data_IF_331887746323
#
_entry.id   IF_331887746323
#
_cell.length_a   1.000
_cell.length_b   1.000
_cell.length_c   1.000
_cell.angle_alpha   90.00
_cell.angle_beta   90.00
_cell.angle_gamma   90.00
#
_symmetry.space_group_name_H-M   'P 1'
#
loop_
_entity.id
_entity.type
_entity.pdbx_description
1 polymer ?
#
# COMPACT_ATOMS: atom_id res chain seq x y z
N UNK A 1 7.95 -2.56 11.42
CA UNK A 1 8.27 -2.56 12.88
C UNK A 1 7.21 -3.51 13.47
N UNK A 2 7.98 -4.74 14.31
CA UNK A 2 6.73 -6.01 15.50
C UNK A 2 6.95 -5.35 16.61
N UNK A 3 5.87 -5.63 16.95
CA UNK A 3 5.51 -5.44 18.84
C UNK A 3 5.55 -6.77 18.78
N UNK A 4 6.52 -7.16 20.36
CA UNK A 4 6.89 -7.82 21.35
C UNK A 4 6.02 -7.65 22.21
N UNK A 5 5.01 -8.72 22.36
CA UNK A 5 4.27 -8.52 23.51
C UNK A 5 4.83 -9.42 24.60
N UNK A 6 5.13 -9.20 26.03
CA UNK A 6 5.37 -9.88 26.95
C UNK A 6 4.05 -10.21 27.98
N UNK A 7 3.35 -11.55 27.69
CA UNK A 7 2.75 -11.57 28.42
C UNK A 7 2.71 -12.85 29.74
N UNK A 8 2.69 -12.96 30.71
CA UNK A 8 2.71 -14.14 31.48
C UNK A 8 4.37 -14.15 31.84
N UNK A 9 5.57 -13.14 31.52
CA UNK A 9 6.74 -13.08 31.57
C UNK A 9 7.28 -14.24 30.29
N UNK A 10 6.61 -14.47 29.25
CA UNK A 10 7.05 -14.81 27.88
C UNK A 10 6.65 -14.35 26.73
N UNK A 11 7.67 -14.43 25.88
CA UNK A 11 7.66 -13.59 24.76
C UNK A 11 6.70 -14.14 23.94
N UNK A 12 6.15 -13.44 23.18
CA UNK A 12 4.72 -14.18 22.52
C UNK A 12 5.33 -13.53 20.91
N UNK A 13 5.29 -14.36 20.10
CA UNK A 13 5.13 -13.93 18.51
C UNK A 13 6.74 -13.79 17.97
N UNK A 14 7.53 -14.95 18.01
CA UNK A 14 8.68 -14.75 17.07
C UNK A 14 7.88 -15.89 15.92
N UNK A 15 8.03 -15.18 14.70
CA UNK A 15 7.75 -15.89 13.73
C UNK A 15 9.05 -16.94 13.48
N UNK A 16 8.91 -18.24 13.17
CA UNK A 16 10.31 -18.62 13.33
C UNK A 16 11.03 -19.49 11.96
N UNK A 17 9.46 -19.78 11.28
CA UNK A 17 10.30 -20.58 9.99
C UNK A 17 8.70 -20.01 9.00
N UNK A 18 9.17 -20.28 7.49
CA UNK A 18 8.10 -20.27 6.25
C UNK A 18 8.49 -21.34 5.91
N UNK A 19 7.86 -22.17 6.47
CA UNK A 19 7.89 -23.63 5.78
C UNK A 19 7.07 -23.86 4.00
N UNK A 20 6.20 -23.09 4.44
CA UNK A 20 5.55 -22.58 2.45
C UNK A 20 5.30 -21.42 2.31
N UNK A 21 5.60 -21.14 1.17
CA UNK A 21 5.59 -20.03 0.34
C UNK A 21 4.61 -18.79 0.22
N UNK A 22 3.72 -19.72 0.92
CA UNK A 22 2.07 -19.04 1.51
C UNK A 22 1.81 -18.70 2.79
N UNK A 23 2.87 -18.97 3.87
CA UNK A 23 2.23 -19.53 5.07
C UNK A 23 3.45 -18.99 6.50
N UNK A 24 2.81 -18.62 7.28
CA UNK A 24 3.99 -18.38 8.53
C UNK A 24 3.31 -19.44 9.53
N UNK A 25 5.01 -19.77 10.39
CA UNK A 25 4.46 -20.40 11.12
C UNK A 25 5.25 -19.66 12.83
N UNK A 26 4.63 -19.86 13.44
CA UNK A 26 5.04 -19.39 14.80
C UNK A 26 5.18 -20.42 15.39
N UNK A 27 6.43 -19.61 16.59
CA UNK A 27 6.84 -20.45 17.36
C UNK A 27 6.57 -21.40 18.42
N UNK A 28 5.25 -21.65 18.47
CA UNK A 28 4.61 -23.02 18.94
C UNK A 28 4.22 -23.63 18.03
N UNK A 29 4.55 -23.73 16.45
CA UNK A 29 4.22 -24.74 15.60
C UNK A 29 2.81 -24.32 14.85
N UNK A 30 2.14 -23.39 14.74
CA UNK A 30 1.05 -23.36 14.52
C UNK A 30 1.12 -22.42 13.18
N UNK A 31 0.37 -22.83 12.18
CA UNK A 31 0.46 -22.05 10.68
C UNK A 31 -0.43 -21.53 9.83
N UNK A 32 0.02 -20.28 9.48
CA UNK A 32 -1.56 -19.38 8.92
C UNK A 32 -1.28 -18.68 7.60
N UNK A 33 -2.26 -18.87 7.03
CA UNK A 33 -2.73 -18.33 5.60
C UNK A 33 -2.23 -17.31 5.96
N UNK A 34 -1.08 -16.37 5.04
CA UNK A 34 -0.90 -15.20 5.56
C UNK A 34 -1.33 -14.04 4.27
N UNK A 35 -2.19 -13.47 4.56
CA UNK A 35 -2.97 -12.00 4.17
C UNK A 35 -2.39 -10.43 4.49
N UNK A 36 -0.91 -10.80 5.25
CA UNK A 36 0.48 -9.34 5.27
C UNK A 36 1.11 -9.28 4.65
N UNK A 37 1.88 -10.46 3.88
CA UNK A 37 2.75 -10.38 2.73
C UNK A 37 3.63 -9.59 2.81
N UNK A 38 4.25 -9.40 4.41
CA UNK A 38 5.68 -8.22 4.31
C UNK A 38 4.75 -7.19 4.43
N UNK A 39 3.63 -6.75 4.55
CA UNK A 39 3.06 -5.35 4.48
C UNK A 39 3.22 -4.77 2.68
N UNK A 40 2.80 -5.90 1.55
CA UNK A 40 2.82 -5.65 0.28
C UNK A 40 4.22 -6.34 -0.40
N UNK A 41 5.23 -6.84 -0.29
CA UNK A 41 6.89 -7.42 -0.34
C UNK A 41 6.43 -8.57 -1.14
N UNK A 42 5.73 -8.81 -0.64
CA UNK A 42 5.49 -10.85 -0.72
C UNK A 42 4.61 -11.20 -1.64
N UNK A 43 4.90 -10.34 -2.77
CA UNK A 43 3.65 -10.60 -4.38
C UNK A 43 3.88 -11.98 -4.65
N UNK A 44 5.15 -12.53 -5.06
CA UNK A 44 5.22 -14.37 -5.28
C UNK A 44 5.44 -15.14 -3.57
N UNK A 45 4.99 -14.54 -2.54
CA UNK A 45 5.12 -15.05 -1.42
C UNK A 45 6.35 -15.09 -0.86
N UNK A 46 6.84 -15.91 0.45
CA UNK A 46 7.72 -16.21 1.09
C UNK A 46 8.97 -16.87 0.67
N UNK A 47 9.97 -16.32 0.39
CA UNK A 47 11.13 -17.63 0.14
C UNK A 47 10.92 -18.21 -0.72
N UNK A 48 10.80 -17.46 -1.43
CA UNK A 48 10.52 -17.81 -3.48
C UNK A 48 11.90 -18.44 -4.10
N UNK A 49 12.59 -19.88 -4.33
CA UNK A 49 13.22 -20.46 -4.60
C UNK A 49 13.73 -19.83 -5.39
N UNK A 50 13.59 -18.63 -6.45
CA UNK A 50 14.32 -18.24 -7.76
C UNK A 50 14.81 -16.83 -6.86
N UNK A 51 14.52 -15.85 -6.13
CA UNK A 51 15.04 -14.96 -5.37
C UNK A 51 16.14 -15.57 -4.41
N UNK A 52 15.55 -16.95 -3.76
CA UNK A 52 16.89 -17.17 -2.63
C UNK A 52 17.89 -17.66 -3.42
N UNK A 53 17.97 -18.42 -4.43
CA UNK A 53 18.89 -18.53 -5.57
C UNK A 53 19.81 -17.51 -5.51
N UNK A 54 19.32 -16.48 -6.47
CA UNK A 54 20.06 -15.04 -6.75
C UNK A 54 20.54 -14.50 -5.54
N UNK A 55 19.90 -14.29 -4.28
CA UNK A 55 20.23 -13.93 -3.30
C UNK A 55 21.67 -14.70 -2.58
N UNK A 56 21.87 -15.60 -2.74
CA UNK A 56 23.11 -16.91 -2.56
C UNK A 56 23.84 -16.52 -3.30
N UNK A 57 23.88 -16.43 -4.92
CA UNK A 57 25.13 -15.98 -5.52
C UNK A 57 25.31 -14.32 -5.23
N UNK A 58 24.58 -13.09 -4.67
CA UNK A 58 24.98 -12.18 -4.48
C UNK A 58 26.12 -12.01 -2.84
N UNK A 59 25.67 -13.05 -2.08
CA UNK A 59 26.19 -13.04 -0.67
C UNK A 59 27.77 -13.05 -0.80
N UNK A 60 28.29 -12.96 -1.80
CA UNK A 60 29.86 -13.40 -2.04
C UNK A 60 30.40 -11.61 -1.75
N UNK A 61 29.36 -10.84 -1.76
CA UNK A 61 29.88 -9.57 -1.43
C UNK A 61 28.35 -8.68 -1.86
N UNK A 62 27.98 -8.22 -0.98
CA UNK A 62 25.93 -7.53 -0.78
C UNK A 62 26.47 -6.06 -0.47
N UNK A 63 27.90 -5.42 -0.69
CA UNK A 63 27.90 -3.44 -0.13
C UNK A 63 29.22 -3.51 -0.60
N UNK A 64 29.20 -2.25 -1.94
CA UNK A 64 30.85 -2.33 -2.24
C UNK A 64 30.98 -0.62 -2.61
N UNK A 65 30.02 0.21 -2.25
CA UNK A 65 30.43 1.79 -2.33
C UNK A 65 30.84 2.12 -3.93
N UNK A 66 30.58 1.54 -4.86
CA UNK A 66 30.74 1.60 -6.30
C UNK A 66 29.70 0.74 -7.15
N UNK A 67 29.77 1.58 -8.31
CA UNK A 67 28.61 1.24 -9.42
C UNK A 67 28.94 -0.51 -9.44
N UNK A 68 27.31 -0.97 -9.90
CA UNK A 68 27.46 -1.93 -10.30
C UNK A 68 26.50 -2.53 -11.02
N UNK A 69 26.73 -3.43 -11.74
CA UNK A 69 25.89 -3.59 -13.16
C UNK A 69 24.45 -4.33 -12.87
N UNK A 70 24.20 -4.93 -11.77
CA UNK A 70 23.08 -4.95 -11.73
C UNK A 70 22.30 -3.95 -11.16
N UNK A 71 22.71 -2.76 -10.74
CA UNK A 71 22.20 -1.51 -10.64
C UNK A 71 20.88 -0.81 -11.96
N UNK A 72 22.04 -0.92 -13.01
CA UNK A 72 21.48 -0.77 -14.02
C UNK A 72 20.57 -1.53 -15.51
N UNK A 73 21.11 -2.78 -14.67
CA UNK A 73 19.90 -4.11 -15.43
C UNK A 73 18.23 -3.48 -14.92
N UNK A 74 18.39 -3.13 -13.10
CA UNK A 74 17.45 -3.35 -12.22
C UNK A 74 16.57 -1.67 -12.65
N UNK A 75 17.52 -0.45 -13.19
CA UNK A 75 17.16 0.40 -13.80
C UNK A 75 16.48 0.33 -15.00
N UNK A 76 17.36 -0.71 -15.92
CA UNK A 76 16.39 -0.58 -17.02
C UNK A 76 14.99 -1.19 -16.90
N UNK A 77 14.66 -2.32 -16.27
CA UNK A 77 13.55 -2.91 -15.70
C UNK A 77 12.42 -2.40 -15.23
N UNK A 78 12.81 -1.04 -14.74
CA UNK A 78 12.09 -0.20 -13.82
C UNK A 78 11.20 0.68 -14.84
N UNK A 79 12.38 1.22 -15.67
CA UNK A 79 12.60 2.51 -16.29
C UNK A 79 11.44 1.79 -18.00
N UNK A 80 11.30 0.42 -17.95
CA UNK A 80 10.81 -0.32 -19.11
C UNK A 80 9.30 -0.57 -18.77
N UNK A 81 9.26 -0.84 -17.31
CA UNK A 81 8.05 -1.37 -16.32
C UNK A 81 6.77 -0.32 -16.01
N UNK A 82 7.60 1.29 -15.68
CA UNK A 82 6.36 2.03 -15.24
C UNK A 82 6.51 3.37 -16.29
N UNK A 83 5.00 3.84 -17.40
CA UNK A 83 5.07 4.42 -18.35
C UNK A 83 5.46 5.77 -18.02
N UNK A 84 5.91 6.68 -16.63
CA UNK A 84 6.43 7.84 -16.36
C UNK A 84 7.73 8.07 -16.15
N UNK A 85 8.25 7.07 -16.20
CA UNK A 85 10.00 6.87 -15.42
C UNK A 85 10.85 6.93 -16.35
N UNK A 86 11.71 7.39 -16.62
CA UNK A 86 13.09 7.74 -17.58
C UNK A 86 14.27 7.98 -16.92
N UNK A 87 14.06 7.57 -15.46
CA UNK A 87 15.34 8.02 -14.61
C UNK A 87 14.88 7.51 -13.40
N UNK A 88 16.19 6.95 -13.14
CA UNK A 88 15.77 5.99 -11.15
C UNK A 88 16.74 6.58 -10.05
N UNK A 89 16.55 7.04 -9.51
CA UNK A 89 17.49 6.68 -7.84
C UNK A 89 17.27 5.72 -6.86
N UNK A 90 17.42 5.00 -6.53
CA UNK A 90 17.82 3.69 -5.89
C UNK A 90 17.85 4.44 -4.14
N UNK A 91 16.72 4.11 -3.40
CA UNK A 91 17.05 4.54 -1.98
C UNK A 91 16.37 2.66 -1.11
N UNK A 92 16.89 2.93 0.59
CA UNK A 92 16.57 1.85 0.98
C UNK A 92 14.87 2.17 1.12
N UNK A 93 14.31 2.93 1.74
CA UNK A 93 13.01 2.89 2.15
C UNK A 93 11.96 3.72 1.29
N UNK A 94 10.64 3.31 1.50
CA UNK A 94 10.04 4.12 0.70
C UNK A 94 9.72 5.82 1.49
N UNK A 95 10.04 5.78 2.78
CA UNK A 95 10.23 6.90 3.94
C UNK A 95 11.11 7.47 3.06
N UNK A 96 12.84 6.92 2.45
CA UNK A 96 13.71 7.82 2.12
C UNK A 96 13.17 8.44 0.54
N UNK A 97 12.35 7.38 0.29
CA UNK A 97 12.15 8.03 -1.64
C UNK A 97 11.00 9.07 -1.52
N UNK A 98 10.10 9.25 -0.47
CA UNK A 98 9.48 10.05 -0.30
C UNK A 98 9.82 11.48 0.11
N UNK A 99 10.81 11.65 1.10
CA UNK A 99 11.47 12.70 1.36
C UNK A 99 12.44 12.95 0.22
N UNK A 100 13.02 12.26 -0.45
CA UNK A 100 14.14 12.56 -1.61
C UNK A 100 12.82 13.69 -3.03
N UNK A 101 11.98 12.91 -3.25
CA UNK A 101 10.96 13.88 -3.97
C UNK A 101 10.55 14.82 -3.64
N UNK A 102 10.04 15.04 -2.26
CA UNK A 102 9.54 15.90 -1.58
C UNK A 102 11.31 17.56 -1.58
N UNK A 103 11.86 16.94 -1.47
CA UNK A 103 12.82 17.78 -1.89
C UNK A 103 13.70 18.20 -2.89
N UNK A 104 13.23 17.23 -3.73
CA UNK A 104 13.69 17.66 -4.89
C UNK A 104 12.27 18.55 -5.91
N UNK A 105 10.98 18.31 -5.43
CA UNK A 105 10.10 19.61 -5.72
C UNK A 105 10.67 21.00 -5.29
N UNK A 106 10.81 20.80 -3.90
CA UNK A 106 10.86 22.15 -3.72
C UNK A 106 11.85 23.60 -3.77
N UNK A 107 12.06 23.32 -5.36
CA UNK A 107 13.22 24.21 -5.19
C UNK A 107 12.43 26.13 -4.92
N UNK A 108 11.75 25.94 -4.50
CA UNK A 108 10.81 27.49 -4.45
C UNK A 108 9.66 27.33 -2.99
N UNK A 109 9.15 28.51 -2.62
CA UNK A 109 8.72 29.26 -1.26
C UNK A 109 7.15 28.54 -0.94
N UNK A 110 7.19 28.14 0.24
CA UNK A 110 5.46 27.45 0.74
C UNK A 110 5.03 28.29 2.32
N UNK A 111 3.81 27.50 2.60
CA UNK A 111 2.70 28.00 3.37
C UNK A 111 2.27 27.01 4.19
N UNK A 112 1.21 27.08 4.64
CA UNK A 112 1.42 26.14 6.52
C UNK A 112 0.40 24.52 6.84
N UNK A 113 0.85 24.21 7.48
CA UNK A 113 0.64 23.01 7.81
C UNK A 113 0.99 22.74 9.34
N UNK A 114 0.36 21.67 9.82
CA UNK A 114 0.54 21.60 11.79
C UNK A 114 1.27 20.05 11.98
N UNK A 115 1.91 19.92 13.25
CA UNK A 115 2.57 18.09 12.75
C UNK A 115 2.30 17.70 13.89
N UNK A 116 2.35 16.44 13.69
CA UNK A 116 1.13 15.69 13.98
C UNK A 116 1.76 14.16 14.73
N UNK A 117 3.60 14.08 14.73
CA UNK A 117 3.83 13.56 15.69
C UNK A 117 4.86 14.54 17.04
N UNK A 118 4.87 13.85 17.84
CA UNK A 118 5.92 14.35 19.22
C UNK A 118 7.56 14.72 18.54
N UNK A 119 8.16 15.85 18.68
CA UNK A 119 9.14 16.02 17.97
C UNK A 119 9.68 16.37 16.94
N UNK A 120 8.95 16.28 16.43
CA UNK A 120 8.63 17.19 14.64
C UNK A 120 8.32 18.76 14.85
N UNK A 121 9.71 19.57 14.77
CA UNK A 121 9.17 21.04 14.84
C UNK A 121 7.97 22.04 13.61
N UNK A 122 7.61 22.64 14.12
CA UNK A 122 6.34 23.19 13.28
C UNK A 122 6.96 23.49 12.22
N UNK A 123 8.26 24.22 12.26
CA UNK A 123 9.08 24.37 11.14
C UNK A 123 9.42 23.66 10.24
N UNK A 124 9.10 22.11 10.39
CA UNK A 124 9.43 20.86 9.37
C UNK A 124 7.52 20.82 9.06
N UNK A 125 6.75 21.36 9.16
CA UNK A 125 5.61 20.61 8.82
C UNK A 125 4.72 22.37 8.14
N UNK A 126 5.40 23.34 8.08
CA UNK A 126 4.36 24.73 7.88
C UNK A 126 4.25 24.67 6.78
N UNK A 127 4.82 23.59 5.51
CA UNK A 127 4.92 23.72 4.50
C UNK A 127 4.19 22.99 3.23
N UNK A 128 3.43 22.04 4.08
CA UNK A 128 2.80 20.69 3.61
C UNK A 128 1.27 20.86 4.29
N UNK A 129 0.40 21.54 3.24
CA UNK A 129 -1.21 21.31 3.14
C UNK A 129 -1.52 19.82 3.12
N UNK A 130 -2.75 20.12 3.55
CA UNK A 130 -3.56 17.96 3.28
C UNK A 130 -5.12 18.99 3.26
N UNK A 131 -5.54 17.76 2.14
CA UNK A 131 -6.54 17.87 2.00
C UNK A 131 -7.22 16.21 1.97
N UNK A 132 -8.73 16.22 2.37
CA UNK A 132 -9.21 14.80 2.34
C UNK A 132 -9.42 13.95 1.00
N UNK A 133 -8.56 12.76 0.98
CA UNK A 133 -8.84 11.99 -0.36
C UNK A 133 -10.02 11.74 -1.06
N UNK A 134 -9.97 11.97 -2.01
CA UNK A 134 -11.46 11.75 -2.70
C UNK A 134 -12.05 13.32 -2.81
N UNK A 135 -11.76 14.34 -2.64
CA UNK A 135 -12.37 15.58 -2.14
C UNK A 135 -11.78 16.45 -2.92
N UNK A 136 -12.47 16.88 -4.15
CA UNK A 136 -11.64 17.49 -5.17
C UNK A 136 -11.81 18.90 -4.61
N UNK A 137 -13.12 19.39 -4.11
CA UNK A 137 -13.54 20.82 -3.78
C UNK A 137 -12.07 21.05 -2.36
N UNK A 138 -12.10 20.26 -1.84
CA UNK A 138 -10.81 20.99 -0.98
C UNK A 138 -9.49 20.75 -1.44
N UNK A 139 -9.17 19.99 -2.63
CA UNK A 139 -7.91 20.49 -3.20
C UNK A 139 -7.90 21.81 -3.83
N UNK A 140 -9.16 21.89 -4.86
CA UNK A 140 -9.01 23.30 -5.44
C UNK A 140 -9.23 24.53 -4.75
N UNK A 141 -9.85 24.40 -3.31
CA UNK A 141 -9.74 25.37 -2.51
C UNK A 141 -8.20 25.36 -1.71
N UNK A 142 -6.92 24.54 -2.00
CA UNK A 142 -6.15 24.41 -1.89
C UNK A 142 -5.17 25.54 -2.60
N UNK A 143 -5.51 24.93 -3.94
CA UNK A 143 -4.94 25.91 -5.33
C UNK A 143 -5.28 27.27 -5.09
N UNK A 144 -6.38 27.39 -5.14
CA UNK A 144 -6.79 28.67 -4.86
C UNK A 144 -6.20 29.65 -4.11
N UNK A 145 -6.32 29.07 -2.48
CA UNK A 145 -5.88 30.27 -1.43
C UNK A 145 -4.21 29.99 -1.44
N UNK A 146 -3.31 29.19 -2.17
CA UNK A 146 -1.89 29.23 -2.76
C UNK A 146 -1.38 29.27 -3.87
N UNK A 147 -1.93 30.08 -4.95
CA UNK A 147 -1.63 30.42 -6.16
C UNK A 147 -0.20 30.75 -6.51
N UNK A 148 0.13 29.86 -7.29
CA UNK A 148 1.53 29.70 -7.51
C UNK A 148 2.66 29.49 -6.73
N UNK A 149 2.03 28.77 -5.73
CA UNK A 149 3.34 27.98 -3.86
C UNK A 149 3.02 26.90 -4.21
N UNK A 150 2.09 26.27 -4.81
CA UNK A 150 1.81 24.71 -4.61
C UNK A 150 3.13 24.30 -5.49
N UNK A 151 4.49 23.24 -5.15
CA UNK A 151 5.01 22.69 -5.68
C UNK A 151 4.29 21.51 -6.25
N UNK A 152 3.76 20.57 -5.51
CA UNK A 152 2.89 19.58 -5.80
C UNK A 152 2.03 18.76 -5.05
N UNK A 153 1.61 17.73 -5.69
CA UNK A 153 0.90 17.24 -5.50
C UNK A 153 1.13 15.89 -4.99
N UNK A 154 1.20 15.32 -2.96
CA UNK A 154 1.81 13.61 -3.52
C UNK A 154 0.46 12.68 -2.97
N UNK A 155 0.27 11.86 -3.43
CA UNK A 155 -0.71 11.19 -3.05
C UNK A 155 -0.52 9.45 -3.53
N UNK A 156 -0.91 8.21 -2.18
CA UNK A 156 -1.04 6.85 -2.41
C UNK A 156 -2.57 7.06 -3.95
N UNK A 157 -2.37 6.49 -5.12
CA UNK A 157 -2.99 6.54 -5.94
C UNK A 157 -4.29 5.69 -5.63
N UNK A 158 -4.10 4.97 -4.78
CA UNK A 158 -4.96 3.79 -4.61
C UNK A 158 -4.56 3.52 -2.84
N UNK A 159 -5.83 4.49 -1.60
CA UNK A 159 -5.01 4.32 -0.38
C UNK A 159 -5.02 2.85 0.35
N UNK A 160 -3.92 2.43 1.06
CA UNK A 160 -3.80 1.26 1.78
C UNK A 160 -3.33 1.80 2.96
N UNK A 161 -2.67 2.52 3.19
CA UNK A 161 -2.87 2.75 4.92
C UNK A 161 -4.32 3.24 5.79
N UNK A 162 -5.16 3.07 5.09
CA UNK A 162 -6.51 3.26 5.67
C UNK A 162 -7.21 2.36 5.05
N UNK A 163 -6.90 0.78 5.19
CA UNK A 163 -7.25 0.00 4.35
C UNK A 163 -7.22 -0.03 2.90
N UNK A 164 -8.04 0.10 2.30
CA UNK A 164 -8.57 0.03 0.98
C UNK A 164 -9.46 1.14 0.14
N UNK A 165 -9.19 1.85 -0.23
CA UNK A 165 -9.80 3.15 -0.91
C UNK A 165 -9.32 3.65 -2.09
N UNK A 166 -10.48 3.33 -3.06
CA UNK A 166 -10.03 3.46 -4.63
C UNK A 166 -10.40 5.09 -4.75
N UNK A 167 -9.38 5.35 -5.96
CA UNK A 167 -10.07 6.82 -6.17
C UNK A 167 -11.59 7.03 -7.13
N UNK A 168 -12.00 7.82 -6.86
CA UNK A 168 -13.60 8.06 -7.71
C UNK A 168 -13.58 7.92 -9.17
N UNK A 169 -14.36 7.82 -9.77
CA UNK A 169 -13.96 7.59 -11.28
C UNK A 169 -13.13 8.96 -11.54
N UNK A 170 -13.37 10.01 -11.84
CA UNK A 170 -12.98 11.32 -12.04
C UNK A 170 -11.50 11.72 -11.51
N UNK A 171 -11.26 11.30 -10.06
CA UNK A 171 -10.38 12.06 -8.99
C UNK A 171 -8.92 12.61 -9.58
N UNK A 172 -8.13 10.78 -9.67
CA UNK A 172 -6.87 11.61 -10.42
C UNK A 172 -6.49 12.28 -11.73
N UNK A 173 -7.68 11.88 -12.42
CA UNK A 173 -8.46 12.83 -13.86
C UNK A 173 -8.08 14.31 -13.33
N UNK A 174 -8.81 14.70 -12.86
CA UNK A 174 -8.70 16.18 -12.18
C UNK A 174 -7.89 16.64 -11.66
N UNK A 175 -7.33 15.63 -10.34
CA UNK A 175 -6.14 16.44 -9.93
C UNK A 175 -4.51 16.44 -10.92
N UNK A 176 -4.85 15.79 -11.86
CA UNK A 176 -3.77 15.55 -12.80
C UNK A 176 -4.09 17.13 -14.09
N UNK A 177 -5.17 17.31 -14.03
CA UNK A 177 -5.58 18.72 -14.54
C UNK A 177 -5.54 20.08 -13.93
N UNK A 178 -5.65 19.97 -12.84
CA UNK A 178 -5.31 21.05 -11.62
C UNK A 178 -3.97 21.31 -11.30
N UNK A 179 -2.74 20.49 -11.42
CA UNK A 179 -1.39 20.65 -11.58
C UNK A 179 -0.90 21.21 -12.69
N UNK A 180 -1.41 20.74 -13.80
CA UNK A 180 -0.68 21.35 -14.84
C UNK A 180 -1.68 22.97 -15.22
N UNK A 181 -2.84 22.64 -14.77
CA UNK A 181 -2.84 24.76 -15.00
C UNK A 181 -2.29 25.38 -14.05
N UNK A 182 -1.97 24.57 -12.77
CA UNK A 182 -1.26 25.77 -11.58
C UNK A 182 0.39 25.87 -11.60
N UNK A 183 1.15 24.95 -12.86
CA UNK A 183 2.56 24.18 -12.91
C UNK A 183 2.76 23.86 -11.63
N UNK A 184 2.42 23.18 -11.19
CA UNK A 184 2.62 21.98 -9.88
C UNK A 184 3.08 20.46 -10.66
N UNK A 185 3.77 19.61 -9.58
CA UNK A 185 3.77 18.31 -9.86
C UNK A 185 2.80 17.56 -9.13
N UNK A 186 2.34 16.07 -10.02
CA UNK A 186 1.76 15.17 -9.26
C UNK A 186 2.37 14.36 -9.12
N UNK A 187 2.66 13.45 -7.62
CA UNK A 187 3.74 12.53 -7.37
C UNK A 187 2.58 11.50 -6.88
N UNK A 188 2.92 9.87 -7.56
CA UNK A 188 2.24 8.77 -7.16
C UNK A 188 3.34 8.21 -6.05
N UNK A 189 2.26 8.05 -4.68
CA UNK A 189 3.02 7.18 -3.92
C UNK A 189 2.67 5.87 -4.09
N UNK A 190 3.39 5.09 -4.86
CA UNK A 190 3.25 3.52 -5.34
C UNK A 190 3.92 2.47 -4.32
N UNK A 191 4.57 3.03 -3.34
CA UNK A 191 5.29 2.43 -2.51
C UNK A 191 4.10 0.88 -2.49
N UNK A 192 3.29 0.85 -2.04
CA UNK A 192 1.99 -0.34 -2.02
C UNK A 192 1.67 -0.73 -3.51
N UNK A 193 0.96 0.12 -4.50
CA UNK A 193 0.65 -0.21 -5.40
C UNK A 193 1.38 -0.59 -6.78
N UNK A 194 2.61 -0.09 -6.99
CA UNK A 194 3.42 -0.19 -7.97
C UNK A 194 3.77 -1.87 -7.79
N UNK A 195 3.46 -2.19 -9.41
CA UNK A 195 3.54 -3.60 -9.84
C UNK A 195 2.66 -4.46 -9.70
N UNK A 196 2.19 -3.87 -8.10
CA UNK A 196 0.26 -4.53 -7.44
C UNK A 196 -0.32 -4.85 -7.76
N UNK A 197 -0.85 -3.19 -8.55
CA UNK A 197 -1.99 -2.74 -9.52
C UNK A 197 -2.43 -3.81 -10.87
N UNK A 198 -1.09 -3.81 -11.44
CA UNK A 198 -1.08 -3.94 -12.52
C UNK A 198 1.18 -4.33 -12.84
N UNK A 199 1.59 -4.31 -14.02
CA UNK A 199 2.79 -4.50 -13.95
C UNK A 199 3.36 -3.09 -14.12
N UNK A 200 2.54 -2.02 -15.02
CA UNK A 200 3.46 -0.79 -14.64
C UNK A 200 3.04 0.19 -13.57
N UNK A 201 1.89 -0.51 -12.46
CA UNK A 201 1.59 0.42 -11.08
C UNK A 201 0.35 0.78 -11.62
N UNK A 202 0.09 1.37 -10.27
CA UNK A 202 -1.36 2.37 -10.61
C UNK A 202 -1.52 3.16 -11.83
N UNK A 203 -0.45 4.31 -12.04
CA UNK A 203 -0.61 4.39 -13.16
C UNK A 203 -0.87 4.13 -14.73
N UNK A 204 -0.64 3.09 -15.01
CA UNK A 204 -0.91 1.79 -15.43
C UNK A 204 -1.91 1.48 -15.77
N UNK A 205 -2.37 1.22 -14.86
CA UNK A 205 -3.97 0.44 -14.23
C UNK A 205 -5.21 1.58 -14.26
N UNK A 206 -4.88 2.98 -14.19
CA UNK A 206 -5.79 4.16 -14.01
C UNK A 206 -6.02 4.73 -15.61
N UNK A 207 -4.68 4.49 -16.34
CA UNK A 207 -4.45 4.80 -18.00
C UNK A 207 -3.43 6.46 -17.23
N UNK A 208 -3.89 6.96 -16.19
CA UNK A 208 -2.39 8.08 -15.93
C UNK A 208 -1.40 8.31 -16.17
N UNK A 209 -1.41 8.48 -17.28
CA UNK A 209 0.15 8.78 -17.74
C UNK A 209 0.58 10.30 -18.10
N UNK A 210 1.22 10.35 -18.65
CA UNK A 210 2.11 11.89 -19.40
C UNK A 210 1.20 12.84 -20.37
N UNK A 211 1.09 13.75 -20.55
CA UNK A 211 0.53 14.56 -21.10
C UNK A 211 1.65 14.62 -22.30
N UNK A 212 1.48 13.71 -23.24
CA UNK A 212 2.20 14.22 -24.88
C UNK A 212 3.90 14.41 -25.12
N UNK A 213 4.34 13.26 -24.50
CA UNK A 213 5.99 13.61 -24.16
C UNK A 213 6.53 14.74 -24.11
N UNK A 214 5.86 15.64 -23.55
CA UNK A 214 6.96 17.57 -22.95
C UNK A 214 7.72 17.09 -22.09
N UNK A 215 8.40 16.94 -21.64
CA UNK A 215 9.35 17.07 -20.50
C UNK A 215 9.01 17.46 -19.12
N UNK A 216 8.17 18.29 -19.30
CA UNK A 216 7.10 19.37 -18.36
C UNK A 216 6.35 18.69 -17.14
N UNK A 217 6.01 17.34 -17.49
CA UNK A 217 4.79 16.86 -16.19
C UNK A 217 6.54 15.83 -15.67
N UNK A 218 7.02 16.28 -14.66
CA UNK A 218 7.64 15.74 -13.72
C UNK A 218 7.18 14.38 -12.41
N UNK A 219 6.53 13.69 -13.22
CA UNK A 219 6.26 12.53 -12.56
C UNK A 219 7.38 11.80 -11.39
N UNK A 220 6.85 11.36 -10.02
CA UNK A 220 8.10 10.96 -9.45
C UNK A 220 7.50 9.60 -9.00
N UNK A 221 7.71 8.49 -9.03
CA UNK A 221 7.35 7.19 -8.39
C UNK A 221 8.52 6.58 -7.30
N UNK A 222 7.31 6.55 -6.16
CA UNK A 222 8.75 5.29 -5.43
C UNK A 222 7.56 4.08 -5.50
N UNK A 223 8.27 3.01 -5.49
CA UNK A 223 7.54 1.76 -5.06
C UNK A 223 8.07 0.97 -4.26
N UNK A 224 7.84 0.06 -3.00
CA UNK A 224 8.07 -1.30 -3.01
C UNK A 224 7.82 -2.45 -3.73
N UNK A 225 9.03 -3.37 -4.23
CA UNK A 225 8.72 -4.14 -5.62
C UNK A 225 7.53 -5.36 -5.70
N UNK A 226 6.59 -5.38 -6.19
CA UNK A 226 5.81 -6.59 -6.37
C UNK A 226 5.30 -6.75 -7.75
N UNK A 227 5.68 -7.85 -8.53
CA UNK A 227 5.42 -8.82 -9.42
C UNK A 227 4.04 -8.88 -9.79
N UNK A 228 3.28 -8.00 -10.83
CA UNK A 228 1.73 -8.51 -10.83
C UNK A 228 1.17 -9.91 -11.42
N UNK A 229 0.06 -10.40 -10.91
CA UNK A 229 -0.65 -11.33 -11.87
C UNK A 229 -2.27 -11.56 -11.89
N UNK A 230 -2.92 -11.83 -12.76
CA UNK A 230 -4.61 -11.69 -11.61
C UNK A 230 -4.83 -13.03 -11.58
N UNK A 231 -5.02 -12.68 -10.24
CA UNK A 231 -5.56 -14.00 -9.30
C UNK A 231 -7.20 -13.65 -8.48
N UNK A 232 -8.38 -14.08 -8.94
CA UNK A 232 -9.07 -14.79 -7.77
C UNK A 232 -9.55 -13.46 -7.04
N UNK A 233 -11.26 -14.01 -6.79
CA UNK A 233 -12.37 -13.37 -6.89
C UNK A 233 -12.52 -12.87 -4.97
N UNK A 234 -11.04 -12.91 -4.18
CA UNK A 234 -11.14 -13.02 -2.82
C UNK A 234 -11.50 -11.82 -2.05
N UNK A 235 -11.72 -10.75 -2.28
CA UNK A 235 -11.77 -9.54 -1.69
C UNK A 235 -13.65 -10.03 -1.79
N UNK A 236 -14.26 -10.29 -2.45
CA UNK A 236 -15.66 -10.14 -2.82
C UNK A 236 -16.05 -11.40 -1.78
N UNK A 237 -15.55 -12.85 -1.66
CA UNK A 237 -15.77 -13.83 -1.02
C UNK A 237 -15.82 -13.32 0.83
N UNK A 238 -15.30 -12.53 1.16
CA UNK A 238 -15.29 -12.26 2.72
C UNK A 238 -16.52 -10.81 2.70
N UNK A 239 -16.49 -10.14 2.10
CA UNK A 239 -17.69 -9.20 2.09
C UNK A 239 -19.14 -9.80 1.38
N UNK A 240 -19.42 -10.82 0.72
CA UNK A 240 -20.26 -11.57 0.59
C UNK A 240 -20.61 -12.28 1.49
N UNK A 241 -20.09 -12.99 2.27
CA UNK A 241 -19.71 -13.45 3.37
C UNK A 241 -20.47 -12.81 4.77
N UNK A 242 -19.71 -11.67 4.84
CA UNK A 242 -20.43 -10.37 5.70
C UNK A 242 -21.64 -10.13 5.66
N UNK A 243 -22.21 -9.68 4.72
CA UNK A 243 -23.45 -9.31 4.34
C UNK A 243 -24.34 -10.52 4.19
N UNK A 244 -24.61 -11.78 4.19
CA UNK A 244 -25.19 -13.03 4.13
C UNK A 244 -25.36 -12.84 5.50
N UNK A 245 -24.03 -12.88 6.51
CA UNK A 245 -24.20 -13.11 8.26
C UNK A 245 -24.64 -12.21 8.43
N UNK A 246 -25.41 -11.14 8.05
CA UNK A 246 -26.04 -10.31 8.28
C UNK A 246 -25.05 -8.85 9.20
N UNK A 247 -24.20 -8.39 9.01
CA UNK A 247 -23.02 -7.26 9.08
C UNK A 247 -23.06 -6.45 7.64
N UNK A 248 -23.11 -5.29 8.73
CA UNK A 248 -22.44 -4.03 8.22
C UNK A 248 -21.11 -4.21 7.64
N UNK A 249 -20.90 -4.12 6.60
CA UNK A 249 -19.21 -4.14 5.79
C UNK A 249 -19.59 -4.03 4.09
N UNK A 250 -18.43 -3.34 4.04
CA UNK A 250 -18.28 -2.75 2.92
C UNK A 250 -16.91 -2.63 2.28
N UNK A 251 -16.24 -2.40 1.01
CA UNK A 251 -15.13 -2.65 0.62
C UNK A 251 -14.81 -2.66 -0.75
N UNK A 252 -13.49 -3.46 -1.06
CA UNK A 252 -13.41 -3.95 -2.26
C UNK A 252 -12.00 -4.36 -2.84
N UNK A 253 -11.40 -4.34 -3.55
CA UNK A 253 -10.18 -5.35 -3.96
C UNK A 253 -9.53 -4.69 -5.37
N UNK A 254 -8.37 -4.41 -5.91
CA UNK A 254 -8.12 -4.39 -7.02
C UNK A 254 -6.61 -5.29 -7.00
N UNK A 255 -6.78 -6.36 -7.84
CA UNK A 255 -5.72 -7.12 -7.77
C UNK A 255 -5.83 -7.38 -7.01
N UNK A 256 -4.39 -8.15 -6.39
CA UNK A 256 -3.86 -8.31 -5.23
C UNK A 256 -3.78 -7.55 -4.15
N UNK A 257 -4.84 -6.79 -4.04
CA UNK A 257 -4.57 -5.42 -2.37
C UNK A 257 -6.10 -5.52 -2.15
N UNK A 258 -6.21 -5.88 -0.85
CA UNK A 258 -7.72 -5.81 -0.98
C UNK A 258 -8.16 -4.96 0.44
N UNK A 259 -9.38 -4.42 1.13
CA UNK A 259 -9.58 -4.21 2.47
C UNK A 259 -11.08 -4.10 2.39
N UNK A 260 -11.53 -4.11 3.81
CA UNK A 260 -12.86 -4.34 3.98
C UNK A 260 -13.50 -3.44 5.18
N UNK A 261 -14.31 -2.67 5.18
CA UNK A 261 -14.69 -1.82 6.70
C UNK A 261 -15.74 -2.28 7.34
N UNK A 262 -16.29 -2.85 8.44
CA UNK A 262 -17.24 -2.96 9.35
C UNK A 262 -18.20 -1.69 9.95
N UNK A 263 -18.66 -1.22 8.45
CA UNK A 263 -19.87 -0.41 8.25
C UNK A 263 -20.66 -0.74 7.14
N UNK A 264 -21.80 0.39 6.76
CA UNK A 264 -22.49 0.02 5.58
C UNK A 264 -22.31 0.73 4.27
N UNK A 265 -20.93 1.41 4.54
CA UNK A 265 -20.18 2.16 3.50
C UNK A 265 -21.07 2.96 2.63
N UNK A 266 -20.43 3.53 1.35
CA UNK A 266 -19.60 3.41 0.95
C UNK A 266 -18.23 4.29 1.76
N UNK A 267 -17.12 4.04 2.13
CA UNK A 267 -15.83 4.70 2.38
C UNK A 267 -15.47 4.99 1.49
N UNK A 268 -15.24 6.48 1.29
CA UNK A 268 -14.29 7.24 0.35
C UNK A 268 -12.86 8.20 0.65
N UNK A 269 -12.95 8.17 1.90
CA UNK A 269 -12.16 8.89 2.62
C UNK A 269 -11.74 8.08 3.97
N UNK A 270 -10.81 8.89 4.57
CA UNK A 270 -10.21 8.28 5.65
C UNK A 270 -11.65 8.80 6.99
N UNK A 271 -12.27 9.63 7.25
CA UNK A 271 -13.45 10.43 7.59
C UNK A 271 -14.58 9.38 7.55
N UNK A 272 -14.79 8.65 6.19
CA UNK A 272 -15.96 7.34 6.51
C UNK A 272 -14.99 6.24 7.27
N UNK A 273 -14.16 6.17 7.03
CA UNK A 273 -12.95 4.75 7.40
C UNK A 273 -13.29 4.91 8.81
N UNK A 274 -12.64 6.02 9.42
CA UNK A 274 -13.37 5.92 11.03
C UNK A 274 -14.41 5.55 11.29
N UNK A 275 -15.45 5.53 10.60
CA UNK A 275 -16.83 5.10 11.48
C UNK A 275 -17.01 3.76 11.80
N UNK A 276 -16.09 3.12 11.11
CA UNK A 276 -15.85 1.86 11.42
C UNK A 276 -16.18 1.16 12.22
N UNK A 277 -16.47 -0.21 12.78
CA UNK A 277 -16.78 -0.76 14.30
C UNK A 277 -15.24 -1.61 14.33
N UNK A 278 -14.44 -0.90 14.66
CA UNK A 278 -13.06 -0.82 15.19
C UNK A 278 -13.10 -2.89 16.44
N UNK A 279 -13.71 -2.53 17.38
CA UNK A 279 -14.28 -3.25 18.05
C UNK A 279 -14.68 -4.59 17.54
N UNK A 280 -15.32 -5.05 16.93
CA UNK A 280 -15.81 -5.68 16.07
C UNK A 280 -14.49 -6.50 14.42
N UNK A 281 -13.94 -5.94 14.62
CA UNK A 281 -12.68 -5.95 13.94
C UNK A 281 -11.69 -6.77 14.29
N UNK A 282 -11.85 -6.11 16.05
CA UNK A 282 -10.91 -7.07 16.67
C UNK A 282 -11.06 -8.24 17.08
N UNK A 283 -12.82 -8.35 17.22
CA UNK A 283 -12.81 -9.56 17.46
C UNK A 283 -12.91 -10.78 16.21
N UNK A 284 -13.53 -10.35 15.29
CA UNK A 284 -13.04 -11.11 13.78
C UNK A 284 -11.38 -11.51 13.55
N UNK A 285 -10.68 -10.37 13.59
CA UNK A 285 -9.01 -10.13 13.63
C UNK A 285 -8.98 -11.56 14.81
N UNK A 286 -9.36 -11.66 15.52
CA UNK A 286 -8.55 -12.80 16.64
C UNK A 286 -9.53 -14.01 16.41
N UNK A 287 -11.05 -13.83 15.74
CA UNK A 287 -11.47 -15.02 15.47
C UNK A 287 -10.59 -15.70 13.99
N UNK A 288 -10.00 -15.03 13.39
CA UNK A 288 -9.48 -15.27 11.69
C UNK A 288 -7.85 -16.26 12.34
N UNK A 289 -7.18 -15.47 13.51
CA UNK A 289 -6.21 -16.14 14.25
C UNK A 289 -6.32 -17.29 13.98
N UNK A 290 -7.55 -17.66 14.89
CA UNK A 290 -7.59 -19.29 15.59
C UNK A 290 -8.24 -19.74 14.81
N UNK A 291 -8.63 -19.68 13.62
CA UNK A 291 -8.98 -20.37 12.35
C UNK A 291 -7.48 -20.71 11.26
N UNK A 292 -6.57 -20.40 11.69
CA UNK A 292 -5.01 -20.27 10.73
C UNK A 292 -5.55 -19.24 9.49
N UNK A 293 -5.30 -18.15 9.74
CA UNK A 293 -5.36 -17.03 8.98
C UNK A 293 -5.09 -15.84 9.73
N UNK A 294 -3.83 -15.64 8.64
CA UNK A 294 -3.37 -14.04 9.22
C UNK A 294 -3.54 -13.13 8.50
N UNK A 295 -4.14 -11.97 8.93
CA UNK A 295 -4.59 -10.46 8.36
C UNK A 295 -3.89 -9.78 9.22
N UNK A 296 -3.83 -7.89 8.73
CA UNK A 296 -3.13 -7.11 9.37
C UNK A 296 -3.98 -6.61 10.05
N UNK A 297 -2.92 -6.89 11.52
CA UNK A 297 -3.85 -6.58 12.77
C UNK A 297 -4.25 -5.45 13.18
N UNK A 298 -4.67 -4.52 11.95
CA UNK A 298 -5.56 -2.88 12.17
C UNK A 298 -6.71 -2.66 11.45
N UNK A 299 -8.22 -2.54 11.53
CA UNK A 299 -9.17 -2.41 10.41
C UNK A 299 -8.57 -1.01 10.14
N UNK A 300 -7.05 -0.33 10.00
CA UNK A 300 -6.40 0.61 9.11
C UNK A 300 -5.77 0.06 8.02
N UNK A 301 -5.54 -0.99 7.73
CA UNK A 301 -4.42 -1.64 6.96
C UNK A 301 -4.90 -2.50 5.90
N UNK A 302 -4.23 -2.21 4.72
CA UNK A 302 -4.57 -3.43 3.47
C UNK A 302 -4.23 -4.97 3.69
N UNK A 303 -5.01 -5.55 2.93
CA UNK A 303 -4.83 -6.69 3.09
C UNK A 303 -4.11 -7.26 1.26
N UNK A 304 -3.12 -8.38 1.67
CA UNK A 304 -2.62 -8.33 0.27
C UNK A 304 -2.76 -9.76 -0.33
N UNK A 305 -3.01 -10.71 -1.26
CA UNK A 305 -2.38 -11.68 -1.98
C UNK A 305 -0.86 -11.82 -2.46
N UNK A 306 -0.80 -13.33 -2.72
CA UNK A 306 0.23 -12.81 -3.21
C UNK A 306 0.77 -14.50 -4.70
N UNK A 307 1.37 -14.98 -5.43
CA UNK A 307 1.13 -16.01 -6.47
C UNK A 307 1.31 -17.04 -5.91
N UNK A 308 1.64 -17.54 -4.41
CA UNK A 308 1.90 -18.67 -3.77
C UNK A 308 0.27 -18.98 -2.81
N UNK A 309 -0.35 -17.84 -2.93
CA UNK A 309 -1.86 -18.34 -2.67
C UNK A 309 -2.67 -19.02 -3.76
N UNK A 310 -2.93 -20.55 -3.57
CA UNK A 310 -3.94 -21.36 -3.99
C UNK A 310 -5.38 -21.28 -4.16
N UNK A 311 -6.16 -21.40 -4.63
CA UNK A 311 -7.14 -21.36 -4.87
C UNK A 311 -7.96 -22.12 -2.99
N UNK A 312 -7.53 -22.81 -3.14
CA UNK A 312 -7.47 -24.02 -1.96
C UNK A 312 -7.28 -23.00 -0.13
N UNK A 313 -6.45 -22.01 -0.62
CA UNK A 313 -6.07 -21.66 0.60
C UNK A 313 -7.35 -20.23 0.74
N UNK A 314 -7.95 -19.80 -0.12
CA UNK A 314 -8.51 -18.92 -0.20
C UNK A 314 -10.29 -19.80 0.03
N UNK A 315 -10.59 -20.77 -0.38
CA UNK A 315 -11.69 -21.65 -0.04
C UNK A 315 -11.87 -21.53 1.71
N UNK A 316 -10.65 -21.82 1.97
CA UNK A 316 -10.58 -22.06 3.80
C UNK A 316 -10.77 -20.61 4.70
N UNK A 317 -10.22 -19.56 3.36
CA UNK A 317 -10.03 -18.02 4.59
C UNK A 317 -11.56 -17.94 4.55
N UNK A 318 -12.60 -17.93 3.19
CA UNK A 318 -13.84 -17.45 3.27
C UNK A 318 -14.50 -18.46 4.14
N UNK A 319 -14.15 -20.28 4.26
CA UNK A 319 -14.64 -20.86 5.02
C UNK A 319 -14.77 -20.27 6.58
N UNK A 320 -13.21 -19.77 6.94
CA UNK A 320 -12.93 -18.94 8.25
C UNK A 320 -13.86 -17.92 8.83
N UNK A 321 -13.81 -16.85 7.83
CA UNK A 321 -14.20 -15.52 7.75
C UNK A 321 -16.23 -16.13 7.99
N UNK A 322 -16.57 -17.09 7.55
CA UNK A 322 -17.83 -17.37 7.49
C UNK A 322 -18.34 -17.89 9.15
N UNK A 323 -17.35 -18.44 9.50
CA UNK A 323 -17.48 -19.43 10.94
C UNK A 323 -17.43 -18.37 12.20
N UNK A 324 -16.48 -17.47 11.64
CA UNK A 324 -16.07 -16.51 12.49
C UNK A 324 -17.27 -15.02 12.32
N UNK A 325 -17.71 -14.60 11.86
CA UNK A 325 -18.71 -14.02 11.48
C UNK A 325 -20.06 -14.55 11.97
N UNK A 326 -20.45 -15.72 12.01
CA UNK A 326 -21.30 -16.18 12.40
C UNK A 326 -21.59 -16.24 13.82
N UNK A 327 -20.40 -16.07 14.36
CA UNK A 327 -20.28 -16.17 16.27
C UNK A 327 -20.03 -14.47 16.49
N UNK A 328 -19.98 -13.20 15.95
CA UNK A 328 -19.74 -12.02 16.49
C UNK A 328 -20.39 -11.46 16.26
#
# INVERSE_FOLDING_TARGET
MFWVNRIDDEFWYAWTESDAWRALTCGDGNQYIDYVGLWGPAIIGHADDEVLAALAETMKGTSFGAPRLLENVLAEMVISAVPSIEMVRFVNSGTEACMDVLRLTRSGVATLGLPDSPGVRKAATFETLTAPYNDIEAVESRFNSNKGELAAIILEPVVGNSVFIPPKPDFLEVLRRLIKENGALLIFDEVMTGFRLSYGGAQEYFGITRFNNTREDSWWWSACWCIWREEGDHGNGILDTGKTTGHAICGGHISGMFGFFFTEGPVHNFDDAKKSDTAKFARFYRGMLEEGVYSAPSQFEAGFTSLAHSSEDIRKTIAAAEKVLSKI
#
